data_IF_937982988653
#
_entry.id   IF_937982988653
#
_cell.length_a   1.000
_cell.length_b   1.000
_cell.length_c   1.000
_cell.angle_alpha   90.00
_cell.angle_beta   90.00
_cell.angle_gamma   90.00
#
_symmetry.space_group_name_H-M   'P 1'
#
loop_
_entity.id
_entity.type
_entity.pdbx_description
1 polymer ?
#
# COMPACT_ATOMS: atom_id res chain seq x y z
N UNK A 1 17.48 9.52 3.46
CA UNK A 1 18.63 9.96 2.68
C UNK A 1 17.82 10.87 1.40
N UNK A 2 18.35 11.72 0.68
CA UNK A 2 17.79 12.58 -0.44
C UNK A 2 18.32 11.79 -1.57
N UNK A 3 17.61 11.28 -2.39
CA UNK A 3 18.01 11.12 -4.04
C UNK A 3 17.78 12.27 -4.77
N UNK A 4 18.77 12.31 -5.71
CA UNK A 4 18.83 13.04 -6.67
C UNK A 4 17.98 12.39 -7.92
N UNK A 5 17.63 12.81 -9.30
CA UNK A 5 17.07 12.01 -10.28
C UNK A 5 17.90 10.93 -10.47
N UNK A 6 19.49 10.95 -10.53
CA UNK A 6 20.10 9.72 -11.13
C UNK A 6 20.53 8.38 -10.31
N UNK A 7 20.32 8.79 -8.73
CA UNK A 7 20.14 8.36 -7.57
C UNK A 7 18.88 7.36 -7.55
N UNK A 8 17.86 8.08 -7.69
CA UNK A 8 16.09 7.73 -7.71
C UNK A 8 16.60 6.59 -9.44
N UNK A 9 16.87 7.02 -10.01
CA UNK A 9 16.69 6.20 -11.31
C UNK A 9 17.41 5.01 -11.06
N UNK A 10 18.65 4.77 -10.46
CA UNK A 10 19.71 3.49 -10.27
C UNK A 10 18.79 2.61 -8.64
N UNK A 11 18.34 3.55 -7.88
CA UNK A 11 17.71 2.84 -6.70
C UNK A 11 16.32 2.25 -7.28
N UNK A 12 15.66 2.60 -8.27
CA UNK A 12 14.51 2.25 -8.44
C UNK A 12 14.91 0.95 -9.57
N UNK A 13 15.73 0.61 -10.34
CA UNK A 13 16.18 -0.26 -11.43
C UNK A 13 17.32 -0.93 -10.93
N UNK A 14 18.50 -1.13 -10.18
CA UNK A 14 19.42 -1.58 -9.75
C UNK A 14 18.59 -2.90 -9.46
N UNK A 15 19.34 -4.11 -9.69
CA UNK A 15 19.39 -5.27 -9.86
C UNK A 15 20.20 -5.95 -8.75
N UNK A 16 21.43 -5.24 -8.29
CA UNK A 16 22.15 -5.75 -7.89
C UNK A 16 22.10 -6.64 -6.29
N UNK A 17 22.03 -7.91 -6.04
CA UNK A 17 21.74 -8.79 -5.02
C UNK A 17 20.20 -8.81 -4.67
N UNK A 18 19.52 -8.05 -5.19
CA UNK A 18 17.72 -8.27 -4.99
C UNK A 18 16.74 -8.85 -5.69
N UNK A 19 16.25 -9.62 -4.84
CA UNK A 19 15.16 -10.42 -5.80
C UNK A 19 14.13 -9.41 -6.47
N UNK A 20 13.07 -10.09 -7.02
CA UNK A 20 12.26 -9.22 -7.73
C UNK A 20 10.90 -8.63 -7.41
N UNK A 21 11.21 -8.97 -5.93
CA UNK A 21 10.20 -8.42 -4.71
C UNK A 21 10.77 -7.13 -4.07
N UNK A 22 11.97 -7.32 -3.97
CA UNK A 22 12.77 -6.11 -3.41
C UNK A 22 12.80 -5.10 -4.32
N UNK A 23 12.35 -5.24 -5.84
CA UNK A 23 12.55 -4.35 -6.65
C UNK A 23 11.26 -4.26 -6.65
N UNK A 24 10.08 -4.06 -6.88
CA UNK A 24 9.05 -3.98 -6.43
C UNK A 24 8.54 -3.35 -5.32
N UNK A 25 9.30 -3.31 -3.98
CA UNK A 25 9.27 -2.77 -2.64
C UNK A 25 10.29 -1.26 -3.12
N UNK A 26 11.62 -1.32 -4.08
CA UNK A 26 12.16 0.14 -3.75
C UNK A 26 11.01 0.91 -5.07
N UNK A 27 10.65 0.65 -5.94
CA UNK A 27 9.63 0.77 -6.72
C UNK A 27 8.37 1.62 -6.31
N UNK A 28 7.95 1.04 -5.26
CA UNK A 28 7.01 1.09 -4.60
C UNK A 28 7.46 2.32 -3.65
N UNK A 29 8.62 2.26 -2.88
CA UNK A 29 9.20 3.52 -2.16
C UNK A 29 9.81 4.48 -2.80
N UNK A 30 9.88 4.51 -3.88
CA UNK A 30 10.40 5.98 -5.25
C UNK A 30 8.44 6.52 -5.39
N UNK A 31 8.09 5.96 -5.44
CA UNK A 31 6.30 6.66 -5.58
C UNK A 31 5.96 7.30 -4.09
N UNK A 32 5.75 6.24 -3.20
CA UNK A 32 5.52 6.93 -1.54
C UNK A 32 6.42 8.14 -1.37
N UNK A 33 8.18 8.23 -1.90
CA UNK A 33 8.39 9.73 -1.88
C UNK A 33 8.50 10.69 -2.24
N UNK A 34 7.50 10.41 -3.97
CA UNK A 34 7.47 11.05 -4.68
C UNK A 34 6.02 11.64 -4.07
N UNK A 35 4.85 10.77 -3.77
CA UNK A 35 4.47 11.67 -3.34
C UNK A 35 4.01 12.11 -2.13
N UNK A 36 5.38 11.79 -1.12
CA UNK A 36 5.03 12.91 0.08
C UNK A 36 5.91 14.10 -0.35
N UNK A 37 6.97 14.24 -1.06
CA UNK A 37 7.88 15.45 -1.74
C UNK A 37 7.32 16.05 -2.33
N UNK A 38 6.57 15.95 -3.27
CA UNK A 38 5.75 16.46 -4.31
C UNK A 38 5.05 17.66 -3.80
N UNK A 39 4.66 18.79 -4.25
CA UNK A 39 3.50 19.75 -3.54
C UNK A 39 2.48 19.67 -4.98
N UNK A 40 1.47 18.72 -4.34
CA UNK A 40 0.29 18.28 -5.50
C UNK A 40 -0.43 19.45 -6.28
N UNK A 41 -0.64 20.50 -5.43
CA UNK A 41 -1.48 21.70 -6.11
C UNK A 41 -0.19 22.63 -7.53
N UNK A 42 1.08 22.19 -6.82
CA UNK A 42 1.79 22.76 -7.64
C UNK A 42 1.99 21.85 -9.30
N UNK A 43 1.97 20.88 -8.80
CA UNK A 43 2.19 19.72 -10.30
C UNK A 43 0.96 19.77 -11.15
N UNK A 44 -0.27 19.98 -10.27
CA UNK A 44 -2.03 20.66 -11.23
C UNK A 44 -1.46 21.56 -11.85
N UNK A 45 -1.14 22.65 -11.10
CA UNK A 45 -1.11 24.32 -11.91
C UNK A 45 -0.68 23.57 -13.34
N UNK A 46 0.96 23.59 -12.86
CA UNK A 46 1.57 22.58 -13.40
C UNK A 46 1.62 22.00 -14.57
N UNK A 47 0.67 21.60 -14.93
CA UNK A 47 -0.01 19.44 -15.23
C UNK A 47 0.03 20.21 -16.93
N UNK A 48 -0.47 21.44 -17.23
CA UNK A 48 -0.03 21.71 -18.80
C UNK A 48 1.29 21.52 -19.34
N UNK A 49 2.20 22.28 -18.57
CA UNK A 49 3.57 22.66 -18.70
C UNK A 49 4.51 21.12 -19.00
N UNK A 50 4.27 20.59 -17.75
CA UNK A 50 4.56 19.13 -17.81
C UNK A 50 4.20 17.87 -19.03
N UNK A 51 3.02 18.40 -19.29
CA UNK A 51 2.58 17.65 -20.35
C UNK A 51 3.20 17.57 -21.87
N UNK A 52 3.09 19.30 -21.26
CA UNK A 52 4.14 19.62 -23.04
C UNK A 52 5.41 19.27 -23.05
N UNK A 53 6.23 19.41 -21.88
CA UNK A 53 7.62 19.43 -22.23
C UNK A 53 8.25 17.82 -21.52
N UNK A 54 7.30 17.31 -21.22
CA UNK A 54 7.17 15.57 -20.68
C UNK A 54 6.83 14.62 -22.53
N UNK A 55 6.20 15.02 -23.35
CA UNK A 55 6.33 15.04 -24.90
C UNK A 55 5.73 13.40 -24.17
N UNK A 56 6.96 12.78 -25.17
CA UNK A 56 6.19 10.98 -24.57
C UNK A 56 7.20 10.19 -23.81
N UNK A 57 7.24 11.14 -22.23
CA UNK A 57 7.80 10.91 -21.23
C UNK A 57 6.93 9.93 -20.25
N UNK A 58 5.51 11.04 -20.27
CA UNK A 58 4.47 10.53 -19.53
C UNK A 58 3.08 10.59 -20.76
N UNK A 59 2.43 9.62 -20.67
CA UNK A 59 0.86 9.40 -21.36
C UNK A 59 -0.20 9.13 -20.23
N UNK A 60 -1.09 9.93 -19.95
CA UNK A 60 -1.78 9.41 -19.23
C UNK A 60 -3.26 10.11 -19.94
N UNK A 61 -4.35 9.84 -19.48
CA UNK A 61 -5.93 10.07 -19.80
C UNK A 61 -6.12 10.56 -19.26
N UNK A 62 -5.44 11.12 -17.69
CA UNK A 62 -6.21 12.39 -16.65
C UNK A 62 -5.84 13.78 -17.58
N UNK A 63 -7.24 14.38 -17.42
CA UNK A 63 -7.28 16.00 -17.86
C UNK A 63 -7.08 17.21 -16.64
N UNK A 64 -6.99 18.08 -17.06
CA UNK A 64 -6.79 19.12 -16.03
C UNK A 64 -7.79 19.53 -15.01
N UNK A 65 -9.18 18.44 -15.44
CA UNK A 65 -10.08 19.06 -14.13
C UNK A 65 -9.75 17.50 -12.79
N UNK A 66 -9.83 16.56 -13.47
CA UNK A 66 -9.64 15.26 -12.83
C UNK A 66 -7.65 15.90 -12.27
N UNK A 67 -6.69 15.98 -12.72
CA UNK A 67 -5.57 16.53 -12.32
C UNK A 67 -5.84 17.09 -10.86
N UNK A 68 -6.75 18.20 -10.96
CA UNK A 68 -7.29 19.15 -9.41
C UNK A 68 -7.72 18.27 -8.71
N UNK A 69 -9.04 17.24 -8.67
CA UNK A 69 -9.38 16.57 -7.89
C UNK A 69 -8.18 15.54 -7.24
N UNK A 70 -7.57 15.00 -7.95
CA UNK A 70 -6.63 13.67 -7.81
C UNK A 70 -5.20 14.70 -6.94
N UNK A 71 -4.94 16.02 -7.12
CA UNK A 71 -4.12 16.86 -6.19
C UNK A 71 -4.55 16.93 -5.21
N UNK A 72 -6.11 17.60 -4.78
CA UNK A 72 -6.56 17.26 -3.45
C UNK A 72 -6.91 16.37 -2.59
N UNK A 73 -7.13 14.76 -3.64
CA UNK A 73 -7.21 13.66 -2.40
C UNK A 73 -5.08 13.76 -1.95
N UNK A 74 -4.75 13.86 -3.37
CA UNK A 74 -2.96 13.69 -2.94
C UNK A 74 -2.80 14.65 -1.48
N UNK A 75 -3.54 15.62 -1.40
CA UNK A 75 -3.36 16.51 0.08
C UNK A 75 -3.64 15.97 0.97
N UNK A 76 -4.94 15.30 0.96
CA UNK A 76 -5.12 14.59 2.10
C UNK A 76 -4.68 13.22 2.22
N UNK A 77 -4.21 12.47 0.86
CA UNK A 77 -3.39 11.07 1.15
C UNK A 77 -2.46 11.56 2.10
N UNK A 78 -1.29 12.76 1.74
CA UNK A 78 -0.29 12.81 2.47
C UNK A 78 0.30 12.89 3.64
N UNK A 79 -1.21 13.55 4.44
CA UNK A 79 -1.08 12.94 6.07
C UNK A 79 -1.66 11.25 6.36
N UNK A 80 -2.03 10.80 5.66
CA UNK A 80 -2.38 9.10 6.14
C UNK A 80 -1.17 8.05 5.33
N UNK A 81 -1.08 7.12 6.39
CA UNK A 81 -0.73 5.65 6.23
C UNK A 81 -1.13 5.19 4.67
N UNK A 82 0.08 4.97 4.01
CA UNK A 82 -0.43 4.28 2.33
C UNK A 82 -0.24 2.56 2.71
N UNK A 83 -1.34 1.87 2.87
CA UNK A 83 -1.17 0.52 2.73
C UNK A 83 -0.83 0.24 1.17
N UNK A 84 -0.18 -0.84 1.18
CA UNK A 84 0.68 -1.67 -0.22
C UNK A 84 0.46 -3.34 0.12
N UNK A 85 -0.19 -3.61 -0.99
CA UNK A 85 0.02 -4.88 -1.54
C UNK A 85 0.80 -5.50 -2.72
N UNK A 86 1.37 -6.20 -2.79
CA UNK A 86 2.26 -6.82 -3.58
C UNK A 86 1.69 -8.34 -3.97
N UNK A 87 1.33 -8.21 -5.23
CA UNK A 87 0.76 -9.39 -5.88
C UNK A 87 1.94 -10.13 -6.28
N UNK A 88 2.43 -11.15 -5.31
CA UNK A 88 3.75 -11.59 -5.83
C UNK A 88 3.48 -12.95 -5.27
N UNK A 89 4.00 -14.04 -5.74
CA UNK A 89 4.22 -15.46 -4.71
C UNK A 89 4.20 -15.30 -3.07
N UNK A 90 3.94 -15.62 -1.94
CA UNK A 90 2.87 -16.85 -2.26
C UNK A 90 1.25 -16.43 -2.44
N UNK A 91 1.14 -15.35 -2.65
CA UNK A 91 -0.25 -14.71 -2.38
C UNK A 91 -0.73 -14.72 -4.19
N UNK A 92 0.00 -14.58 -5.41
CA UNK A 92 -0.47 -14.58 -6.69
C UNK A 92 0.86 -15.30 -7.33
N UNK A 93 0.58 -16.07 -8.25
CA UNK A 93 1.66 -16.89 -8.74
C UNK A 93 1.36 -16.08 -10.32
N UNK A 94 2.44 -15.36 -10.89
CA UNK A 94 2.66 -14.62 -11.96
C UNK A 94 2.17 -15.09 -13.46
N UNK A 95 2.65 -16.47 -13.16
CA UNK A 95 2.30 -17.65 -14.65
C UNK A 95 1.09 -17.98 -14.77
N UNK A 96 0.31 -17.84 -13.28
CA UNK A 96 -1.20 -18.33 -13.94
C UNK A 96 -2.07 -17.25 -13.07
N UNK A 97 -2.38 -16.19 -13.03
CA UNK A 97 -3.08 -14.86 -11.80
C UNK A 97 -3.99 -15.63 -11.51
N UNK A 98 -4.58 -15.48 -10.47
CA UNK A 98 -6.13 -15.34 -10.10
C UNK A 98 -6.78 -14.19 -9.97
N UNK A 99 -7.17 -13.93 -10.87
CA UNK A 99 -8.30 -12.29 -11.10
C UNK A 99 -9.04 -12.46 -10.36
N UNK A 100 -9.82 -13.26 -9.75
CA UNK A 100 -10.76 -13.57 -8.60
C UNK A 100 -9.92 -13.44 -7.05
N UNK A 101 -9.23 -13.49 -6.41
CA UNK A 101 -7.78 -13.56 -5.70
C UNK A 101 -7.75 -12.05 -5.51
N UNK A 102 -7.26 -11.34 -6.60
CA UNK A 102 -6.56 -9.96 -6.86
C UNK A 102 -7.51 -9.20 -6.72
N UNK A 103 -9.10 -9.28 -7.44
CA UNK A 103 -10.32 -8.48 -7.05
C UNK A 103 -10.76 -8.69 -5.45
N UNK A 104 -10.70 -9.85 -4.97
CA UNK A 104 -11.39 -10.15 -3.56
C UNK A 104 -10.14 -9.01 -2.59
N UNK A 105 -8.68 -9.34 -2.97
CA UNK A 105 -7.58 -8.58 -2.10
C UNK A 105 -8.12 -7.50 -2.01
N UNK A 106 -8.20 -6.42 -3.34
CA UNK A 106 -8.00 -5.12 -3.50
C UNK A 106 -9.51 -4.73 -3.01
N UNK A 107 -10.74 -5.33 -2.85
CA UNK A 107 -12.17 -5.20 -2.19
C UNK A 107 -11.86 -4.93 -0.80
N UNK A 108 -11.22 -6.11 -0.67
CA UNK A 108 -10.80 -5.93 1.12
C UNK A 108 -9.98 -5.32 1.61
N UNK A 109 -8.82 -5.09 1.16
CA UNK A 109 -8.06 -4.04 1.54
C UNK A 109 -8.20 -2.04 1.33
N UNK A 110 -9.67 -2.10 0.44
CA UNK A 110 -10.51 -0.99 0.38
C UNK A 110 -10.95 -0.31 1.49
N UNK A 111 -12.26 -1.56 1.46
CA UNK A 111 -13.28 -1.71 2.86
C UNK A 111 -12.32 -1.94 4.16
N UNK A 112 -11.27 -2.41 4.27
CA UNK A 112 -10.70 -1.61 5.74
C UNK A 112 -10.22 -0.42 5.97
N UNK A 113 -9.45 -0.37 4.73
CA UNK A 113 -9.19 1.70 4.77
C UNK A 113 -10.43 2.49 4.88
N UNK A 114 -11.59 1.98 4.48
CA UNK A 114 -12.71 3.07 4.73
C UNK A 114 -13.72 2.96 5.87
N UNK A 115 -13.27 1.36 6.63
CA UNK A 115 -13.71 1.37 8.06
C UNK A 115 -12.39 1.68 8.88
N UNK A 116 -11.42 2.24 9.07
CA UNK A 116 -10.96 3.02 9.74
C UNK A 116 -10.96 4.46 9.18
N UNK A 117 -11.30 5.32 8.52
CA UNK A 117 -11.66 6.41 8.20
C UNK A 117 -13.08 6.74 9.03
N UNK A 118 -14.02 5.88 8.83
CA UNK A 118 -15.35 6.01 9.68
C UNK A 118 -15.59 5.48 10.94
N UNK A 119 -13.87 4.88 11.77
CA UNK A 119 -13.71 4.28 13.27
C UNK A 119 -13.11 6.43 13.58
N UNK A 120 -12.11 6.66 12.76
CA UNK A 120 -11.57 7.44 12.97
C UNK A 120 -12.92 8.66 12.92
N UNK A 121 -13.74 8.74 12.28
CA UNK A 121 -14.86 9.90 12.88
C UNK A 121 -15.96 10.01 14.09
N UNK A 122 -16.01 8.90 13.90
CA UNK A 122 -16.66 8.63 14.81
C UNK A 122 -15.91 8.79 16.46
N UNK A 123 -14.43 8.60 16.38
CA UNK A 123 -13.71 9.07 17.44
C UNK A 123 -13.29 10.21 17.67
N UNK A 124 -13.56 11.23 16.64
CA UNK A 124 -13.70 12.89 16.37
C UNK A 124 -14.97 13.22 17.20
N UNK A 125 -15.82 12.10 17.25
CA UNK A 125 -17.47 13.15 17.54
C UNK A 125 -17.53 12.82 19.05
N UNK A 126 -16.57 11.88 19.59
CA UNK A 126 -16.70 11.13 20.89
C UNK A 126 -15.81 11.60 22.38
N UNK A 127 -15.78 12.82 22.45
CA UNK A 127 -15.72 13.48 23.60
C UNK A 127 -16.73 13.77 24.71
N UNK A 128 -17.58 12.77 25.26
CA UNK A 128 -18.93 12.51 26.31
C UNK A 128 -18.13 11.27 26.73
N UNK A 129 -18.02 11.25 28.17
CA UNK A 129 -17.90 10.00 28.64
C UNK A 129 -18.84 9.84 29.94
N UNK A 130 -19.34 9.21 29.93
CA UNK A 130 -19.47 8.09 31.33
C UNK A 130 -19.19 6.80 30.98
N UNK A 131 -18.62 5.63 31.22
CA UNK A 131 -18.28 4.53 32.66
C UNK A 131 -19.91 4.00 33.37
N UNK A 132 -19.72 2.91 32.71
CA UNK A 132 -19.13 1.99 33.73
C UNK A 132 -19.43 0.68 33.28
N UNK A 133 -18.77 -0.27 33.79
CA UNK A 133 -18.42 -1.84 34.55
C UNK A 133 -19.40 -3.06 34.25
N UNK A 134 -18.34 -4.08 33.55
CA UNK A 134 -17.72 -5.14 34.40
C UNK A 134 -19.48 -6.17 34.03
N UNK A 135 -19.16 -7.32 32.94
CA UNK A 135 -19.34 -8.84 33.74
C UNK A 135 -18.49 -10.03 32.88
N UNK A 136 -17.89 -10.98 33.39
CA UNK A 136 -17.22 -11.94 33.16
C UNK A 136 -17.74 -13.49 33.21
N UNK A 137 -17.30 -14.27 32.59
CA UNK A 137 -17.49 -15.61 32.56
C UNK A 137 -17.79 -16.50 31.12
N UNK A 138 -17.52 -17.79 30.48
CA UNK A 138 -16.90 -18.72 30.99
C UNK A 138 -16.62 -19.83 29.64
N UNK A 139 -15.82 -20.28 29.72
CA UNK A 139 -15.53 -21.18 28.44
C UNK A 139 -15.84 -23.05 29.62
N UNK A 140 -17.16 -23.96 28.84
CA UNK A 140 -16.11 -25.22 27.87
C UNK A 140 -16.12 -25.62 26.95
N UNK A 141 -15.84 -25.74 25.68
CA UNK A 141 -14.51 -27.03 25.56
C UNK A 141 -15.68 -28.32 25.07
N UNK A 142 -15.02 -28.90 23.59
CA UNK A 142 -15.32 -29.89 23.29
C UNK A 142 -14.53 -30.17 21.88
N UNK A 143 -13.44 -30.72 21.76
CA UNK A 143 -13.53 -31.64 20.54
C UNK A 143 -13.77 -32.78 19.72
N UNK A 144 -13.69 -33.14 18.70
CA UNK A 144 -13.09 -34.32 18.86
C UNK A 144 -11.92 -34.21 17.63
N UNK A 145 -11.20 -35.33 17.21
CA UNK A 145 -9.94 -35.51 16.24
C UNK A 145 -10.21 -36.26 14.90
N UNK A 146 -8.77 -36.09 14.18
CA UNK A 146 -8.43 -36.85 13.02
C UNK A 146 -8.90 -35.67 11.99
N UNK A 147 -7.90 -35.86 10.55
CA UNK A 147 -6.92 -36.50 10.27
C UNK A 147 -5.76 -35.86 9.44
N UNK A 148 -4.44 -36.17 9.66
CA UNK A 148 -3.78 -35.65 8.00
C UNK A 148 -4.23 -36.63 7.31
N UNK A 149 -3.73 -36.35 5.87
CA UNK A 149 -2.21 -36.44 5.44
C UNK A 149 -1.92 -35.12 4.46
N UNK A 150 0.06 -35.48 4.68
CA UNK A 150 0.85 -34.66 3.49
C UNK A 150 1.06 -33.52 3.42
N UNK A 151 1.99 -33.02 3.33
CA UNK A 151 2.95 -32.28 2.71
C UNK A 151 3.04 -32.85 1.24
N UNK A 152 3.25 -31.47 0.27
CA UNK A 152 4.60 -30.69 0.19
C UNK A 152 4.36 -29.38 -0.34
N UNK A 153 5.67 -28.81 0.15
CA UNK A 153 6.71 -27.68 -0.43
C UNK A 153 6.94 -26.56 0.39
N UNK A 154 8.13 -26.59 0.74
CA UNK A 154 9.12 -25.66 1.46
C UNK A 154 8.47 -24.17 1.30
N UNK A 155 7.87 -23.86 2.48
CA UNK A 155 7.93 -22.60 2.37
C UNK A 155 9.12 -21.74 2.55
N UNK A 156 9.26 -21.19 1.72
CA UNK A 156 10.78 -20.30 1.77
C UNK A 156 10.13 -19.09 2.67
N UNK A 157 10.92 -18.35 3.93
CA UNK A 157 10.04 -17.95 4.73
C UNK A 157 9.22 -16.52 4.85
N UNK A 158 8.08 -16.09 4.76
CA UNK A 158 7.00 -15.67 4.66
C UNK A 158 8.00 -13.84 4.52
N UNK A 159 8.98 -13.21 3.16
CA UNK A 159 9.06 -11.56 3.81
C UNK A 159 8.62 -10.85 3.57
N UNK A 160 8.87 -10.04 4.61
CA UNK A 160 8.03 -8.82 4.30
C UNK A 160 7.42 -8.20 3.31
N UNK A 161 6.96 -8.19 2.69
CA UNK A 161 7.14 -7.83 1.02
C UNK A 161 5.56 -7.85 -0.03
N UNK A 162 4.67 -9.04 0.62
CA UNK A 162 3.39 -9.44 -0.11
C UNK A 162 2.95 -8.37 0.89
N UNK A 163 2.54 -7.63 1.89
CA UNK A 163 1.42 -6.48 2.55
C UNK A 163 1.89 -6.07 3.19
N UNK A 164 1.67 -4.87 3.26
CA UNK A 164 2.31 -3.50 4.67
C UNK A 164 1.17 -3.02 5.07
N UNK A 165 0.79 -2.34 6.05
CA UNK A 165 -0.37 -1.50 6.32
C UNK A 165 0.52 0.09 6.42
N UNK A 166 1.76 -0.09 6.30
CA UNK A 166 2.54 1.50 6.63
C UNK A 166 3.80 1.11 5.41
N UNK A 167 3.46 1.59 4.11
CA UNK A 167 4.71 1.42 3.32
C UNK A 167 5.71 2.03 3.52
N UNK A 168 5.63 3.13 4.62
CA UNK A 168 6.98 4.05 4.89
C UNK A 168 7.97 3.57 5.69
N UNK A 169 7.32 2.82 6.51
CA UNK A 169 7.86 1.76 7.55
C UNK A 169 8.46 1.01 6.83
N UNK A 170 8.10 0.15 6.01
CA UNK A 170 9.18 -0.93 4.76
C UNK A 170 10.07 0.34 3.84
N UNK A 171 9.94 1.15 3.38
CA UNK A 171 10.91 1.97 2.77
C UNK A 171 11.78 2.62 3.76
N UNK A 172 11.85 2.48 4.43
CA UNK A 172 13.48 3.46 6.00
C UNK A 172 14.03 2.06 6.23
N UNK A 173 13.45 1.07 6.05
CA UNK A 173 14.48 -0.16 6.62
C UNK A 173 15.28 -1.09 5.15
N UNK A 174 14.74 -0.19 3.73
CA UNK A 174 15.49 -0.72 2.74
C UNK A 174 16.49 0.03 2.16
N UNK A 175 17.37 1.13 3.13
CA UNK A 175 17.92 1.84 2.89
C UNK A 175 19.52 1.60 3.69
#
# INVERSE_FOLDING_TARGET
VLLDGYHALWFARSRAESSDYERMVRQKCVMSAMAQQLDPMTVATKFGELSEAGGDLLRTDVGRGEAYELAELALKAKGLKVSSVNFAPPLIVSAHPDFGLIRETVQKKIAQSEAKDKAKDAKGAGSAKPTEKTSAAEKPASTPSSSTPSEPASQAPQEPYTETEDLDAVCTVSS
#
